data_IF_638714074824
#
_entry.id   IF_638714074824
#
_cell.length_a   1.000
_cell.length_b   1.000
_cell.length_c   1.000
_cell.angle_alpha   90.00
_cell.angle_beta   90.00
_cell.angle_gamma   90.00
#
_symmetry.space_group_name_H-M   'P 1'
#
loop_
_entity.id
_entity.type
_entity.pdbx_description
1 polymer ?
#
# COMPACT_ATOMS: atom_id res chain seq x y z
N UNK A 1 -10.08 -4.69 -12.34
CA UNK A 1 -8.75 -5.03 -13.13
C UNK A 1 -7.60 -4.48 -12.01
N UNK A 2 -7.49 -3.13 -11.57
CA UNK A 2 -6.05 -2.87 -11.15
C UNK A 2 -5.94 -3.26 -9.75
N UNK A 3 -6.57 -3.77 -9.10
CA UNK A 3 -6.25 -4.83 -8.13
C UNK A 3 -5.72 -5.94 -8.16
N UNK A 4 -6.05 -6.41 -9.54
CA UNK A 4 -5.80 -7.74 -10.02
C UNK A 4 -4.78 -7.73 -10.19
N UNK A 5 -4.41 -6.75 -11.23
CA UNK A 5 -2.84 -6.85 -11.93
C UNK A 5 -2.13 -6.87 -11.09
N UNK A 6 -2.01 -5.99 -9.88
CA UNK A 6 -1.14 -5.99 -8.41
C UNK A 6 -0.57 -6.73 -7.88
N UNK A 7 -1.94 -8.05 -7.87
CA UNK A 7 -1.71 -9.07 -7.13
C UNK A 7 -0.76 -9.81 -7.99
N UNK A 8 -1.03 -9.78 -9.37
CA UNK A 8 -0.30 -10.98 -10.35
C UNK A 8 0.85 -10.16 -10.34
N UNK A 9 1.27 -9.33 -10.18
CA UNK A 9 2.46 -8.90 -10.31
C UNK A 9 3.55 -9.25 -8.93
N UNK A 10 2.80 -9.54 -7.73
CA UNK A 10 3.33 -10.09 -6.79
C UNK A 10 3.69 -11.33 -7.09
N UNK A 11 3.20 -12.02 -7.34
CA UNK A 11 3.08 -13.51 -7.69
C UNK A 11 4.47 -13.68 -8.49
N UNK A 12 4.16 -13.12 -9.80
CA UNK A 12 5.07 -13.23 -10.69
C UNK A 12 6.34 -13.09 -10.73
N UNK A 13 6.54 -11.81 -8.83
CA UNK A 13 7.54 -11.95 -8.28
C UNK A 13 8.57 -12.70 -7.80
N UNK A 14 7.70 -13.73 -7.65
CA UNK A 14 7.54 -15.10 -6.55
C UNK A 14 7.08 -14.83 -5.21
N UNK A 15 6.33 -13.89 -5.00
CA UNK A 15 5.64 -13.78 -3.85
C UNK A 15 4.09 -14.74 -3.79
N UNK A 16 3.38 -14.27 -2.88
CA UNK A 16 2.27 -15.04 -2.42
C UNK A 16 1.29 -15.14 -3.63
N UNK A 17 0.63 -15.78 -4.02
CA UNK A 17 -0.63 -15.87 -4.91
C UNK A 17 -1.61 -15.55 -3.41
N UNK A 18 -2.30 -13.85 -4.47
CA UNK A 18 -3.35 -13.31 -3.98
C UNK A 18 -4.55 -13.43 -4.63
N UNK A 19 -5.96 -14.10 -3.89
CA UNK A 19 -7.06 -14.48 -4.68
C UNK A 19 -7.81 -12.60 -4.22
N UNK A 20 -8.18 -11.86 -5.26
CA UNK A 20 -8.42 -10.43 -5.68
C UNK A 20 -9.94 -10.74 -5.68
N UNK A 21 -10.99 -10.44 -5.04
CA UNK A 21 -12.17 -10.65 -5.46
C UNK A 21 -12.62 -9.77 -6.61
N UNK A 22 -13.35 -10.64 -7.29
CA UNK A 22 -13.44 -9.66 -8.79
C UNK A 22 -15.22 -9.30 -8.81
N UNK A 23 -15.78 -8.44 -9.48
CA UNK A 23 -17.13 -8.25 -9.34
C UNK A 23 -17.23 -6.28 -8.73
N UNK A 24 -16.37 -5.69 -8.60
CA UNK A 24 -16.06 -4.28 -8.61
C UNK A 24 -16.74 -3.66 -9.76
N UNK A 25 -17.66 -2.44 -9.21
CA UNK A 25 -18.05 -2.01 -10.17
C UNK A 25 -17.63 -0.43 -10.95
N UNK A 26 -16.86 0.00 -11.52
CA UNK A 26 -17.11 0.98 -12.47
C UNK A 26 -17.69 2.04 -11.88
N UNK A 27 -17.48 3.25 -11.38
CA UNK A 27 -18.36 4.14 -10.86
C UNK A 27 -18.99 4.91 -12.20
N UNK A 28 -20.08 5.30 -12.24
CA UNK A 28 -20.49 5.82 -13.79
C UNK A 28 -20.37 7.35 -13.28
N UNK A 29 -20.81 7.74 -12.00
CA UNK A 29 -20.56 8.95 -11.70
C UNK A 29 -19.58 9.35 -10.73
N UNK A 30 -19.07 10.62 -10.66
CA UNK A 30 -18.03 10.91 -9.61
C UNK A 30 -17.93 10.58 -8.22
N UNK A 31 -16.77 11.06 -7.22
CA UNK A 31 -17.38 11.20 -5.92
C UNK A 31 -17.72 12.22 -5.52
N UNK A 32 -18.69 11.99 -5.00
CA UNK A 32 -19.62 13.09 -4.26
C UNK A 32 -18.85 13.75 -3.11
N UNK A 33 -18.08 13.28 -2.71
CA UNK A 33 -16.75 13.76 -1.32
C UNK A 33 -16.04 15.00 -1.81
N UNK A 34 -16.31 15.20 -3.13
CA UNK A 34 -15.50 16.32 -3.81
C UNK A 34 -16.16 17.38 -4.44
N UNK A 35 -17.20 17.98 -3.73
CA UNK A 35 -18.17 18.77 -4.15
C UNK A 35 -17.93 20.17 -3.63
N UNK A 36 -16.49 19.88 -2.58
CA UNK A 36 -16.05 21.36 -1.65
C UNK A 36 -14.90 21.86 -2.15
N UNK A 37 -14.18 21.87 -2.61
CA UNK A 37 -13.00 22.46 -3.21
C UNK A 37 -13.13 22.96 -4.68
N UNK A 38 -13.88 24.24 -4.56
CA UNK A 38 -14.15 24.90 -5.49
C UNK A 38 -12.86 25.94 -6.25
N UNK A 39 -12.79 25.66 -7.87
CA UNK A 39 -12.35 26.32 -8.36
C UNK A 39 -11.07 26.63 -9.00
N UNK A 40 -10.89 25.63 -9.93
CA UNK A 40 -9.88 26.05 -11.11
C UNK A 40 -11.39 25.77 -12.16
N UNK A 41 -11.64 27.03 -12.94
CA UNK A 41 -12.16 27.20 -14.08
C UNK A 41 -11.07 27.24 -15.24
N UNK A 42 -10.72 26.91 -15.66
CA UNK A 42 -9.91 26.31 -16.92
C UNK A 42 -10.69 26.02 -18.52
N UNK A 43 -11.36 27.03 -19.21
CA UNK A 43 -11.79 26.48 -20.32
C UNK A 43 -10.66 25.95 -21.28
N UNK A 44 -11.07 24.36 -21.60
CA UNK A 44 -9.98 23.66 -22.18
C UNK A 44 -11.10 22.34 -22.85
N UNK A 45 -11.49 22.19 -24.33
CA UNK A 45 -12.39 21.44 -24.94
C UNK A 45 -11.97 20.51 -24.85
N UNK A 46 -11.42 19.60 -23.71
CA UNK A 46 -11.47 18.30 -23.92
C UNK A 46 -11.43 17.24 -22.69
N UNK A 47 -12.06 16.52 -22.15
CA UNK A 47 -11.56 15.47 -21.03
C UNK A 47 -11.92 16.33 -19.38
N UNK A 48 -12.81 15.90 -18.41
CA UNK A 48 -13.25 16.20 -17.61
C UNK A 48 -12.90 14.89 -16.45
N UNK A 49 -11.69 14.81 -16.46
CA UNK A 49 -11.46 13.75 -15.29
C UNK A 49 -10.61 14.72 -14.62
N UNK A 50 -11.21 14.87 -13.31
CA UNK A 50 -10.80 15.74 -11.81
C UNK A 50 -10.30 15.14 -11.12
N UNK A 51 -8.70 14.89 -11.03
CA UNK A 51 -8.22 13.75 -10.01
C UNK A 51 -8.53 13.53 -8.56
N UNK A 52 -8.63 12.96 -8.02
CA UNK A 52 -8.09 12.48 -6.75
C UNK A 52 -7.44 13.88 -5.70
N UNK A 53 -8.20 14.17 -4.70
CA UNK A 53 -8.06 15.26 -3.57
C UNK A 53 -6.25 15.06 -3.44
N UNK A 54 -5.37 15.72 -3.40
CA UNK A 54 -4.28 15.56 -3.28
C UNK A 54 -4.54 15.56 -1.73
N UNK A 55 -3.24 14.60 -1.13
CA UNK A 55 -3.00 14.41 0.60
C UNK A 55 -3.81 13.28 1.28
N UNK A 56 -4.17 12.32 0.14
CA UNK A 56 -4.69 11.22 0.46
C UNK A 56 -4.27 10.14 0.72
N UNK A 57 -3.22 10.45 0.03
CA UNK A 57 -1.67 9.12 0.53
C UNK A 57 -0.86 9.67 1.06
N UNK A 58 -0.05 8.84 2.08
CA UNK A 58 1.08 9.33 2.90
C UNK A 58 2.28 9.69 2.27
N UNK A 59 3.02 10.58 2.69
CA UNK A 59 3.81 11.44 2.47
C UNK A 59 5.47 10.82 2.44
N UNK A 60 6.16 10.67 1.84
CA UNK A 60 7.74 9.73 1.26
C UNK A 60 8.40 10.63 3.13
N UNK A 61 7.81 12.16 3.21
CA UNK A 61 8.65 12.77 4.53
C UNK A 61 8.27 12.60 6.03
N UNK A 62 7.12 11.73 5.67
CA UNK A 62 6.34 11.57 7.23
C UNK A 62 7.20 10.21 8.10
N UNK A 63 7.23 11.31 9.53
CA UNK A 63 8.11 9.66 10.70
C UNK A 63 7.11 8.82 10.49
N UNK A 64 7.90 7.65 11.64
CA UNK A 64 7.23 6.66 11.65
C UNK A 64 5.97 7.07 12.55
N UNK A 65 5.61 7.97 13.47
CA UNK A 65 4.24 8.26 13.84
C UNK A 65 3.59 8.96 12.88
N UNK A 66 3.62 9.89 11.88
CA UNK A 66 2.50 10.13 11.09
C UNK A 66 2.51 9.15 10.02
N UNK A 67 3.24 8.20 9.64
CA UNK A 67 3.11 7.04 8.75
C UNK A 67 2.49 5.85 9.89
N UNK A 68 2.35 5.58 10.84
CA UNK A 68 1.44 5.04 11.65
C UNK A 68 -0.07 5.71 11.75
N UNK A 69 -0.31 6.67 12.00
CA UNK A 69 -1.47 7.42 11.79
C UNK A 69 -1.91 7.62 10.61
N UNK A 70 -1.41 7.66 9.81
CA UNK A 70 -1.89 7.68 8.35
C UNK A 70 -2.75 6.29 7.70
N UNK A 71 -1.95 5.30 8.41
CA UNK A 71 -2.56 3.76 7.72
C UNK A 71 -3.59 3.59 9.09
N UNK A 72 -3.50 4.02 10.11
CA UNK A 72 -4.97 3.86 10.99
C UNK A 72 -6.07 4.64 11.08
N UNK A 73 -5.88 5.74 10.40
CA UNK A 73 -7.25 6.49 9.71
C UNK A 73 -7.75 6.28 8.45
N UNK A 74 -6.93 5.24 7.72
CA UNK A 74 -7.54 3.99 6.86
C UNK A 74 -7.91 2.65 6.69
N UNK A 75 -7.53 2.28 8.39
CA UNK A 75 -8.32 0.99 9.11
C UNK A 75 -7.14 0.02 9.21
N UNK A 76 -5.96 0.86 8.79
CA UNK A 76 -4.87 0.17 8.78
C UNK A 76 -3.92 -0.51 9.99
N UNK A 77 -4.06 -1.83 10.69
CA UNK A 77 -2.64 -1.46 11.79
C UNK A 77 -1.25 -1.40 11.59
N UNK A 78 -0.82 -1.51 12.69
CA UNK A 78 0.52 -1.12 12.35
C UNK A 78 1.39 -2.34 12.06
N UNK A 79 0.83 -3.29 12.20
CA UNK A 79 1.00 -4.99 11.05
C UNK A 79 1.57 -4.69 10.30
N UNK A 80 0.19 -4.34 9.59
CA UNK A 80 -0.86 -4.16 8.23
C UNK A 80 0.35 -3.54 7.55
N UNK A 81 0.73 -1.89 8.08
CA UNK A 81 1.13 -0.84 7.83
C UNK A 81 2.76 -1.79 7.68
N UNK A 82 3.54 -2.27 8.66
CA UNK A 82 4.93 -3.20 8.13
C UNK A 82 5.15 -4.25 6.96
N UNK A 83 3.44 -4.40 7.35
CA UNK A 83 3.81 -6.09 6.10
C UNK A 83 3.40 -5.46 4.85
N UNK A 84 2.81 -4.53 4.34
CA UNK A 84 2.83 -3.90 3.12
C UNK A 84 3.75 -2.80 2.98
N UNK A 85 5.02 -2.59 3.78
CA UNK A 85 6.01 -1.98 3.40
C UNK A 85 7.10 -3.19 2.80
N UNK A 86 6.34 -3.93 3.19
CA UNK A 86 8.02 -5.07 1.75
C UNK A 86 7.41 -5.24 0.23
N UNK A 87 6.24 -4.27 0.20
CA UNK A 87 6.04 -3.93 -1.06
C UNK A 87 7.50 -3.36 -1.96
N UNK A 88 8.90 -2.55 -0.58
CA UNK A 88 9.70 -2.07 -1.22
C UNK A 88 10.67 -2.79 -2.06
N UNK A 89 10.36 -4.67 -1.92
CA UNK A 89 11.31 -5.01 -2.49
C UNK A 89 11.35 -5.23 -3.98
N UNK A 90 10.58 -4.77 -4.40
CA UNK A 90 10.13 -4.62 -5.59
C UNK A 90 10.27 -3.29 -6.67
N UNK A 91 11.11 -2.78 -7.62
CA UNK A 91 11.02 -1.90 -8.16
C UNK A 91 12.18 -0.82 -7.62
N UNK A 92 12.19 0.63 -7.67
CA UNK A 92 13.99 0.81 -8.21
C UNK A 92 14.19 1.83 -6.67
N UNK A 93 13.02 1.60 -5.75
CA UNK A 93 13.58 1.84 -4.18
C UNK A 93 14.72 0.89 -3.42
N UNK A 94 15.39 0.22 -4.33
CA UNK A 94 17.09 -0.08 -3.72
C UNK A 94 16.76 -1.12 -2.83
N UNK A 95 15.61 -1.69 -2.09
CA UNK A 95 15.86 -2.85 -1.74
C UNK A 95 15.68 -3.95 -2.46
N UNK A 96 16.69 -5.13 -1.91
CA UNK A 96 16.54 -6.40 -2.70
C UNK A 96 16.60 -6.21 -3.80
N UNK A 97 16.45 -7.30 -5.11
CA UNK A 97 16.02 -7.48 -6.05
C UNK A 97 14.97 -6.94 -6.75
N UNK A 98 15.00 -5.96 -7.59
CA UNK A 98 13.76 -5.44 -7.79
C UNK A 98 12.59 -6.08 -8.49
N UNK A 99 13.19 -7.34 -9.17
CA UNK A 99 11.90 -8.03 -9.80
C UNK A 99 11.70 -9.71 -8.90
N UNK A 100 12.41 -9.16 -7.55
CA UNK A 100 11.70 -10.32 -6.61
C UNK A 100 11.18 -10.17 -4.90
N UNK A 101 10.48 -11.09 -5.23
CA UNK A 101 9.44 -10.65 -3.78
C UNK A 101 9.64 -11.13 -2.66
N UNK A 102 10.56 -10.75 -2.06
CA UNK A 102 11.35 -11.80 -1.17
C UNK A 102 10.69 -10.54 0.80
N UNK A 103 11.35 -11.30 1.57
CA UNK A 103 11.68 -10.48 2.44
C UNK A 103 12.83 -9.49 2.93
N UNK A 104 13.61 -9.23 2.01
CA UNK A 104 14.79 -8.90 1.95
C UNK A 104 14.96 -7.22 2.50
N UNK A 105 13.62 -6.58 1.89
CA UNK A 105 13.39 -5.38 2.63
C UNK A 105 13.27 -4.69 4.05
N UNK A 106 13.54 -5.88 4.96
CA UNK A 106 12.95 -6.01 6.30
C UNK A 106 14.55 -6.63 6.60
N UNK A 107 15.35 -7.27 5.93
CA UNK A 107 16.67 -7.85 6.22
C UNK A 107 17.66 -7.11 5.98
N UNK A 108 17.37 -6.23 5.09
CA UNK A 108 18.54 -5.05 4.73
C UNK A 108 18.28 -3.50 5.80
N UNK A 109 16.56 -3.63 6.21
CA UNK A 109 16.41 -2.84 7.80
C UNK A 109 16.97 -2.67 8.70
N UNK A 110 17.18 -3.94 9.23
CA UNK A 110 17.40 -4.64 9.87
C UNK A 110 19.12 -4.56 10.18
N UNK A 111 20.25 -4.76 8.67
CA UNK A 111 21.27 -4.90 8.74
C UNK A 111 21.62 -3.83 8.62
N UNK A 112 21.15 -2.71 7.64
CA UNK A 112 21.70 -1.70 7.87
C UNK A 112 21.25 -0.65 9.01
N UNK A 113 22.07 -0.48 9.67
CA UNK A 113 22.25 0.25 11.04
C UNK A 113 21.32 1.87 11.49
N UNK A 114 20.62 1.82 10.52
CA UNK A 114 19.47 2.69 10.84
C UNK A 114 18.98 3.05 12.32
N UNK A 115 18.77 1.91 13.25
CA UNK A 115 18.84 1.58 14.65
C UNK A 115 19.71 2.08 15.72
N UNK A 116 20.51 2.48 15.05
CA UNK A 116 21.62 3.58 16.00
C UNK A 116 20.99 5.06 15.93
N UNK A 117 20.57 5.66 14.78
CA UNK A 117 20.53 7.31 14.98
C UNK A 117 19.26 7.99 14.47
N UNK A 118 17.87 7.03 14.47
CA UNK A 118 17.01 8.02 13.42
C UNK A 118 15.48 7.73 14.05
N UNK A 119 15.55 6.28 14.03
CA UNK A 119 14.07 5.63 13.80
C UNK A 119 13.82 5.19 15.23
N UNK A 120 13.35 5.23 16.22
CA UNK A 120 12.96 5.10 17.90
C UNK A 120 11.57 4.98 17.74
N UNK A 121 10.55 4.93 16.66
CA UNK A 121 9.14 4.77 16.12
C UNK A 121 8.55 3.74 15.60
N UNK A 122 9.63 3.10 14.90
CA UNK A 122 9.10 1.63 14.02
C UNK A 122 9.64 0.43 14.80
N UNK A 123 9.91 0.90 16.37
CA UNK A 123 11.12 -0.53 16.81
C UNK A 123 10.32 -1.38 17.58
N UNK A 124 9.20 -1.62 17.29
CA UNK A 124 8.83 -3.32 17.18
C UNK A 124 7.92 -3.60 15.82
N UNK A 125 8.83 -3.38 15.40
CA UNK A 125 9.03 -5.13 13.99
C UNK A 125 8.41 -6.16 14.45
N UNK A 126 6.98 -6.56 14.52
CA UNK A 126 7.11 -7.83 15.34
C UNK A 126 8.46 -8.67 14.51
N UNK A 127 9.34 -9.15 15.27
CA UNK A 127 10.55 -10.18 14.47
C UNK A 127 10.01 -10.91 14.08
N UNK A 128 9.12 -11.85 14.19
CA UNK A 128 8.41 -12.94 13.74
C UNK A 128 8.05 -12.55 11.56
N UNK A 129 7.85 -11.15 11.29
CA UNK A 129 6.95 -10.53 10.24
C UNK A 129 8.71 -10.78 9.59
N UNK A 130 9.90 -10.11 10.03
CA UNK A 130 11.32 -9.97 9.61
C UNK A 130 12.05 -10.97 9.64
N UNK A 131 11.71 -12.40 9.91
CA UNK A 131 12.71 -14.03 9.97
C UNK A 131 11.97 -14.69 9.34
N UNK A 132 11.06 -14.86 9.13
CA UNK A 132 9.96 -15.93 8.21
C UNK A 132 9.36 -15.33 6.56
N UNK A 133 10.04 -16.13 5.45
CA UNK A 133 9.12 -15.70 4.26
C UNK A 133 8.13 -15.91 4.65
N UNK A 134 7.53 -16.95 5.01
CA UNK A 134 6.29 -17.96 5.09
C UNK A 134 4.93 -16.89 6.40
N UNK A 135 5.72 -16.03 7.32
CA UNK A 135 4.83 -15.78 7.37
C UNK A 135 4.40 -13.99 7.07
N UNK A 136 5.62 -13.66 6.56
CA UNK A 136 6.07 -12.39 6.10
C UNK A 136 4.49 -12.21 4.51
N UNK A 137 4.82 -13.51 4.07
CA UNK A 137 3.71 -13.74 3.00
C UNK A 137 2.00 -13.66 2.98
N UNK A 138 2.33 -14.08 4.31
CA UNK A 138 0.74 -14.32 4.93
C UNK A 138 0.22 -13.32 5.39
N UNK A 139 1.03 -12.52 5.84
CA UNK A 139 0.86 -11.11 6.18
C UNK A 139 0.37 -10.10 5.36
N UNK A 140 1.26 -10.15 4.18
CA UNK A 140 1.40 -9.39 3.25
C UNK A 140 -0.28 -9.89 2.64
N UNK A 141 -0.25 -11.20 2.20
CA UNK A 141 -1.36 -11.15 1.46
C UNK A 141 -3.09 -10.52 2.54
N UNK A 142 -2.91 -10.97 3.43
CA UNK A 142 -4.17 -10.16 4.53
C UNK A 142 -4.14 -8.88 4.04
N UNK A 143 -3.48 -7.89 4.56
CA UNK A 143 -2.74 -6.86 4.48
C UNK A 143 -3.35 -6.13 2.89
N UNK A 144 -2.89 -6.69 2.21
CA UNK A 144 -3.16 -6.33 0.79
C UNK A 144 -4.39 -6.48 0.68
N UNK A 145 -5.24 -7.76 0.50
CA UNK A 145 -6.79 -8.01 0.61
C UNK A 145 -8.16 -7.02 1.51
N UNK A 146 -7.27 -6.63 2.48
CA UNK A 146 -7.90 -5.83 3.50
C UNK A 146 -7.63 -4.44 2.56
N UNK A 147 -6.56 -3.79 2.23
CA UNK A 147 -6.16 -2.45 1.76
C UNK A 147 -7.05 -2.57 0.37
N UNK A 148 -6.89 -3.52 -0.77
CA UNK A 148 -7.60 -3.57 -1.91
C UNK A 148 -8.92 -3.38 -1.83
N UNK A 149 -9.56 -4.04 -0.86
CA UNK A 149 -11.47 -4.33 -0.60
C UNK A 149 -11.98 -2.67 0.19
N UNK A 150 -11.10 -2.26 0.43
CA UNK A 150 -11.39 -1.13 1.90
C UNK A 150 -12.44 -0.42 0.64
N UNK A 151 -13.70 0.01 1.27
CA UNK A 151 -14.54 1.09 0.40
C UNK A 151 -15.20 0.27 -1.02
N UNK A 152 -14.80 -1.05 -0.99
CA UNK A 152 -15.30 -1.45 -2.79
C UNK A 152 -16.90 -2.06 -2.28
N UNK A 153 -17.46 -1.37 -3.23
CA UNK A 153 -18.79 -2.08 -3.66
C UNK A 153 -18.50 -3.02 -4.85
N UNK A 154 -19.47 -4.18 -4.15
CA UNK A 154 -19.49 -5.32 -4.72
C UNK A 154 -20.91 -5.83 -5.68
N UNK A 155 -20.86 -6.24 -6.79
CA UNK A 155 -22.21 -6.50 -7.64
C UNK A 155 -22.91 -7.35 -6.27
N UNK A 156 -24.08 -7.51 -5.58
CA UNK A 156 -25.19 -8.11 -5.32
C UNK A 156 -25.01 -9.27 -5.95
N UNK A 157 -25.05 -10.37 -5.85
CA UNK A 157 -25.38 -11.55 -6.55
C UNK A 157 -27.07 -12.11 -6.76
#
# INVERSE_FOLDING_TARGET
MIAVAGAEAVSICGGPTIQVPLGRLDAKERDPERSHLVRWQVPTPMSGRELDPEGKLPEETLDAFGLKQSFQTKGLSTQELVALSGAHTIGNKGFGNPTVFDNTYFKILLDKTIFRRGIKGFVTLDHKVCRGPDTFFNDFKTAYLKLVNSGARWKSL
#
